data_IF_215799483970
#
_entry.id   IF_215799483970
#
_cell.length_a   1.000
_cell.length_b   1.000
_cell.length_c   1.000
_cell.angle_alpha   90.00
_cell.angle_beta   90.00
_cell.angle_gamma   90.00
#
_symmetry.space_group_name_H-M   'P 1'
#
loop_
_entity.id
_entity.type
_entity.pdbx_description
1 polymer ?
#
# COMPACT_ATOMS: atom_id res chain seq x y z
N UNK A 1 -72.84 -16.90 12.46
CA UNK A 1 -72.18 -17.61 12.38
C UNK A 1 -70.69 -16.66 12.43
N UNK A 2 -69.74 -16.91 13.45
CA UNK A 2 -68.84 -15.23 13.66
C UNK A 2 -67.39 -16.10 13.12
N UNK A 3 -67.19 -15.41 12.12
CA UNK A 3 -65.37 -15.64 11.80
C UNK A 3 -64.85 -14.83 12.41
N UNK A 4 -63.91 -15.68 12.70
CA UNK A 4 -62.94 -14.98 13.69
C UNK A 4 -61.67 -14.38 13.24
N UNK A 5 -61.16 -13.16 12.63
CA UNK A 5 -60.37 -12.85 12.47
C UNK A 5 -58.86 -12.78 13.58
N UNK A 6 -57.66 -13.78 13.43
CA UNK A 6 -56.78 -13.59 14.52
C UNK A 6 -55.55 -12.40 13.26
N UNK A 7 -55.12 -11.37 14.03
CA UNK A 7 -54.15 -10.34 13.91
C UNK A 7 -52.73 -10.99 14.39
N UNK A 8 -51.68 -11.44 13.82
CA UNK A 8 -50.68 -11.37 13.85
C UNK A 8 -49.85 -10.36 13.93
N UNK A 9 -49.50 -9.74 15.42
CA UNK A 9 -48.26 -8.79 15.68
C UNK A 9 -47.45 -9.15 15.54
N UNK A 10 -46.35 -8.80 14.69
CA UNK A 10 -45.32 -8.94 14.71
C UNK A 10 -44.61 -7.76 15.63
N UNK A 11 -44.19 -7.91 16.45
CA UNK A 11 -43.16 -7.09 17.17
C UNK A 11 -41.42 -7.86 16.87
N UNK A 12 -41.22 -6.32 16.13
CA UNK A 12 -39.53 -6.13 16.03
C UNK A 12 -39.12 -6.01 17.32
N UNK A 13 -37.97 -6.96 17.25
CA UNK A 13 -36.97 -6.84 18.99
C UNK A 13 -35.98 -6.12 17.78
N UNK A 14 -36.13 -4.54 18.15
CA UNK A 14 -34.57 -3.91 18.23
C UNK A 14 -33.38 -4.52 19.45
N UNK A 15 -32.81 -5.15 18.58
CA UNK A 15 -31.44 -5.47 19.47
C UNK A 15 -30.69 -4.11 19.42
N UNK A 16 -30.74 -3.40 20.45
CA UNK A 16 -29.36 -2.36 20.77
C UNK A 16 -27.99 -2.96 21.07
N UNK A 17 -27.15 -2.96 19.52
CA UNK A 17 -25.82 -2.91 20.13
C UNK A 17 -25.53 -1.80 21.22
N UNK A 18 -25.61 -1.62 22.21
CA UNK A 18 -24.49 -1.13 23.01
C UNK A 18 -23.31 -1.49 23.31
N UNK A 19 -22.40 -0.87 22.80
CA UNK A 19 -20.57 -0.82 22.63
C UNK A 19 -20.45 0.03 23.37
N UNK A 20 -20.02 -0.38 24.59
CA UNK A 20 -19.46 0.44 25.89
C UNK A 20 -17.83 0.72 25.18
N UNK A 21 -17.78 1.87 24.31
CA UNK A 21 -15.78 2.11 23.98
C UNK A 21 -15.42 2.82 25.12
N UNK A 22 -14.87 2.59 26.13
CA UNK A 22 -13.97 2.63 26.99
C UNK A 22 -12.83 3.44 26.64
N UNK A 23 -12.77 4.46 25.87
CA UNK A 23 -11.72 5.54 26.05
C UNK A 23 -10.50 5.41 27.08
N UNK A 24 -9.72 4.76 26.23
CA UNK A 24 -8.58 4.82 27.10
C UNK A 24 -7.52 5.90 26.10
N UNK A 25 -7.35 7.22 26.96
CA UNK A 25 -6.42 8.30 26.27
C UNK A 25 -5.01 7.73 27.06
N UNK A 26 -4.28 6.77 26.11
CA UNK A 26 -2.93 6.59 26.12
C UNK A 26 -2.10 7.88 25.71
N UNK A 27 -1.36 8.46 26.38
CA UNK A 27 -0.50 9.29 26.32
C UNK A 27 0.20 8.95 25.53
N UNK A 28 0.41 10.10 24.48
CA UNK A 28 0.99 9.83 22.95
C UNK A 28 2.38 10.12 23.49
N UNK A 29 3.18 8.51 23.57
CA UNK A 29 4.43 8.53 23.41
C UNK A 29 5.17 9.14 22.18
N UNK A 30 5.61 10.55 22.10
CA UNK A 30 6.52 10.80 21.13
C UNK A 30 7.55 10.31 20.99
N UNK A 31 7.91 9.32 20.48
CA UNK A 31 9.58 8.77 20.47
C UNK A 31 10.14 9.79 19.54
N UNK A 32 10.98 10.73 20.54
CA UNK A 32 11.72 11.85 20.15
C UNK A 32 12.72 10.42 19.47
N UNK A 33 12.83 10.74 17.96
CA UNK A 33 13.70 10.29 17.40
C UNK A 33 15.03 11.34 17.12
N UNK A 34 15.63 11.31 17.30
CA UNK A 34 17.12 12.38 17.14
C UNK A 34 16.88 12.61 15.90
N UNK A 35 17.22 13.52 14.96
CA UNK A 35 17.58 13.69 13.49
C UNK A 35 19.05 12.90 13.34
N UNK A 36 19.45 11.97 13.12
CA UNK A 36 20.24 11.30 12.30
C UNK A 36 20.53 11.86 10.80
N UNK A 37 21.27 12.80 10.58
CA UNK A 37 22.14 13.78 8.96
C UNK A 37 22.27 12.32 8.59
N UNK A 38 22.52 12.89 7.38
CA UNK A 38 22.73 11.06 6.05
C UNK A 38 24.29 10.39 5.82
N UNK A 39 25.42 11.52 6.82
CA UNK A 39 26.58 11.25 7.32
C UNK A 39 26.70 10.30 8.27
N UNK A 40 25.95 10.05 8.92
CA UNK A 40 25.64 8.74 9.76
C UNK A 40 25.34 7.14 8.41
N UNK A 41 24.83 7.68 7.98
CA UNK A 41 24.19 6.39 6.88
C UNK A 41 25.27 5.79 6.05
N UNK A 42 25.71 6.99 5.48
CA UNK A 42 26.75 6.98 4.13
C UNK A 42 27.78 6.78 4.67
N UNK A 43 28.80 7.10 5.80
CA UNK A 43 29.46 6.89 5.89
C UNK A 43 30.90 6.75 5.24
N UNK A 44 32.14 6.01 4.74
CA UNK A 44 32.58 6.13 3.83
C UNK A 44 32.36 5.21 2.22
N UNK A 45 31.39 4.62 2.30
CA UNK A 45 30.84 4.02 1.37
C UNK A 45 29.47 4.87 0.78
N UNK A 46 29.66 4.76 -0.96
CA UNK A 46 28.72 5.86 -1.49
C UNK A 46 27.19 5.41 -1.26
N UNK A 47 26.38 5.82 -1.72
CA UNK A 47 24.85 5.60 -2.13
C UNK A 47 24.83 4.69 -2.82
N UNK A 48 23.90 4.14 -3.07
CA UNK A 48 23.41 3.70 -4.71
C UNK A 48 21.84 3.90 -4.84
N UNK A 49 21.94 4.70 -6.14
CA UNK A 49 20.96 5.12 -6.86
C UNK A 49 20.14 3.67 -7.90
N UNK A 50 19.01 3.10 -7.68
CA UNK A 50 18.50 2.01 -8.39
C UNK A 50 17.34 2.53 -8.86
N UNK A 51 17.43 2.63 -10.42
CA UNK A 51 16.48 2.88 -11.53
C UNK A 51 15.87 2.21 -12.62
N UNK A 52 15.19 2.24 -13.31
CA UNK A 52 14.65 1.63 -14.45
C UNK A 52 15.33 2.85 -16.26
N UNK A 53 16.24 2.89 -16.67
CA UNK A 53 16.88 3.59 -17.85
C UNK A 53 15.68 3.49 -19.13
N UNK A 54 15.44 2.29 -19.16
CA UNK A 54 14.05 2.50 -20.47
C UNK A 54 12.60 2.78 -19.62
N UNK A 55 11.95 3.20 -18.31
CA UNK A 55 10.56 3.48 -18.44
C UNK A 55 10.51 5.06 -18.83
N UNK A 56 8.74 4.99 -19.27
CA UNK A 56 8.65 6.38 -19.26
C UNK A 56 8.94 6.40 -21.02
N UNK A 57 8.85 5.39 -21.62
CA UNK A 57 9.52 5.10 -23.13
C UNK A 57 10.89 6.26 -23.46
N UNK A 58 11.98 5.72 -22.27
CA UNK A 58 13.16 6.09 -22.40
C UNK A 58 13.41 7.87 -21.58
N UNK A 59 12.42 8.20 -21.19
CA UNK A 59 12.49 9.77 -20.20
C UNK A 59 13.38 9.49 -18.84
N UNK A 60 12.91 8.17 -18.81
CA UNK A 60 13.71 7.98 -17.35
C UNK A 60 15.31 8.28 -17.58
N UNK A 61 16.01 7.72 -18.91
CA UNK A 61 16.97 7.99 -18.66
C UNK A 61 17.55 9.69 -18.42
N UNK A 62 16.95 10.48 -18.76
CA UNK A 62 16.96 12.10 -18.59
C UNK A 62 17.23 12.28 -17.20
N UNK A 63 15.76 11.87 -16.50
CA UNK A 63 15.47 12.02 -15.08
C UNK A 63 16.48 11.70 -14.39
N UNK A 64 17.01 10.40 -14.59
CA UNK A 64 18.23 9.51 -13.65
C UNK A 64 19.83 10.12 -14.01
N UNK A 65 19.84 10.83 -14.93
CA UNK A 65 20.82 12.33 -14.84
C UNK A 65 20.90 12.90 -14.33
N UNK A 66 19.60 14.08 -14.47
CA UNK A 66 19.36 15.18 -13.72
C UNK A 66 19.47 14.72 -12.13
N UNK A 67 18.53 12.95 -11.54
CA UNK A 67 19.02 13.32 -9.91
C UNK A 67 20.19 12.95 -10.04
N UNK A 68 21.18 12.79 -11.09
CA UNK A 68 22.44 12.41 -10.15
C UNK A 68 23.50 13.59 -10.25
N UNK A 69 22.86 14.63 -11.44
CA UNK A 69 23.77 15.63 -10.79
C UNK A 69 23.11 16.75 -9.96
N UNK A 70 21.64 16.40 -9.20
CA UNK A 70 21.20 17.15 -7.94
C UNK A 70 22.13 16.19 -6.89
N UNK A 71 22.18 15.09 -6.92
CA UNK A 71 22.69 14.05 -5.56
C UNK A 71 24.11 14.53 -5.85
N UNK A 72 25.31 15.04 -6.49
CA UNK A 72 26.24 15.62 -6.49
C UNK A 72 26.31 16.68 -5.99
N UNK A 73 25.38 17.56 -6.70
CA UNK A 73 25.26 19.04 -5.83
C UNK A 73 25.03 19.43 -4.81
N UNK A 74 23.88 18.35 -4.25
CA UNK A 74 23.80 17.79 -2.87
C UNK A 74 25.19 16.95 -1.56
N UNK A 75 26.24 17.00 -2.80
CA UNK A 75 27.37 16.11 -1.61
C UNK A 75 26.75 15.33 -1.32
N UNK A 76 25.78 13.94 -2.43
CA UNK A 76 25.57 12.91 -1.47
C UNK A 76 26.66 11.32 -2.54
N UNK A 77 27.77 11.16 -2.03
CA UNK A 77 28.44 10.51 -3.26
C UNK A 77 27.65 8.94 -3.14
N UNK A 78 27.24 8.90 -4.98
CA UNK A 78 26.68 7.21 -5.40
C UNK A 78 26.95 7.03 -6.54
N UNK A 79 26.75 5.61 -6.84
CA UNK A 79 26.88 4.97 -7.64
C UNK A 79 25.38 4.40 -8.56
N UNK A 80 25.32 4.33 -9.37
CA UNK A 80 23.98 4.00 -10.30
C UNK A 80 24.13 2.32 -10.82
N UNK A 81 22.78 1.66 -10.38
CA UNK A 81 22.53 0.48 -9.97
C UNK A 81 21.31 0.37 -10.91
N UNK A 82 21.37 0.06 -12.59
CA UNK A 82 19.74 -0.57 -13.39
C UNK A 82 18.99 -1.61 -12.28
N UNK A 83 17.76 -1.22 -12.82
CA UNK A 83 16.88 -2.47 -12.45
C UNK A 83 17.05 -3.09 -13.71
N UNK A 84 16.64 -4.96 -13.09
CA UNK A 84 16.35 -5.74 -13.80
C UNK A 84 15.00 -6.41 -13.76
N UNK A 85 15.06 -6.93 -14.84
CA UNK A 85 13.18 -7.77 -15.12
C UNK A 85 13.17 -9.04 -14.40
N UNK A 86 12.12 -9.67 -14.18
CA UNK A 86 11.44 -10.72 -13.57
C UNK A 86 12.20 -10.81 -11.93
N UNK A 87 11.89 -9.54 -11.36
CA UNK A 87 12.65 -9.41 -9.63
C UNK A 87 14.25 -9.44 -10.00
N UNK A 88 14.60 -9.48 -10.62
CA UNK A 88 16.13 -9.97 -10.25
C UNK A 88 16.69 -8.60 -9.75
N UNK A 89 15.62 -7.16 -9.56
CA UNK A 89 16.40 -6.39 -8.52
C UNK A 89 16.52 -6.64 -7.29
N UNK A 90 15.89 -7.41 -6.94
CA UNK A 90 15.44 -8.06 -5.46
C UNK A 90 16.94 -8.64 -5.24
N UNK A 91 17.67 -9.44 -5.83
CA UNK A 91 19.06 -10.34 -5.85
C UNK A 91 20.12 -8.93 -6.14
N UNK A 92 20.06 -7.81 -6.81
CA UNK A 92 20.91 -7.20 -7.37
C UNK A 92 21.05 -5.71 -6.12
N UNK A 93 19.84 -6.07 -5.73
CA UNK A 93 20.28 -4.99 -4.39
C UNK A 93 20.55 -5.58 -3.14
N UNK A 94 20.01 -6.95 -2.50
CA UNK A 94 21.11 -7.65 -1.99
C UNK A 94 22.46 -8.11 -1.93
N UNK A 95 23.11 -7.96 -3.25
CA UNK A 95 24.63 -8.09 -3.59
C UNK A 95 25.44 -7.03 -3.60
N UNK A 96 24.97 -5.81 -3.35
CA UNK A 96 25.28 -4.49 -3.19
C UNK A 96 25.13 -4.38 -1.86
N UNK A 97 24.30 -4.36 -1.06
CA UNK A 97 24.61 -4.25 0.56
C UNK A 97 25.90 -5.36 0.73
N UNK A 98 25.52 -6.17 0.71
CA UNK A 98 26.61 -7.70 1.29
C UNK A 98 28.29 -7.28 0.55
N UNK A 99 28.32 -6.88 -0.68
CA UNK A 99 29.78 -6.98 -1.33
C UNK A 99 30.50 -5.96 -0.78
N UNK A 100 29.70 -4.64 -1.54
CA UNK A 100 30.00 -3.40 -0.97
C UNK A 100 30.02 -2.30 0.51
N UNK A 101 29.18 -2.76 1.19
CA UNK A 101 28.81 -2.27 2.70
C UNK A 101 27.87 -1.29 2.37
N UNK A 102 27.04 -1.33 1.67
CA UNK A 102 26.00 0.21 1.31
C UNK A 102 25.01 0.24 2.54
N UNK A 103 24.99 1.59 2.68
CA UNK A 103 24.11 1.68 3.43
C UNK A 103 23.07 2.72 3.68
N UNK A 104 22.96 3.34 2.45
CA UNK A 104 21.49 4.44 1.43
C UNK A 104 21.50 3.29 0.44
N UNK A 105 20.50 3.04 0.13
CA UNK A 105 19.67 2.68 -1.17
C UNK A 105 18.20 3.64 -1.49
N UNK A 106 18.71 4.59 -3.00
CA UNK A 106 17.70 5.25 -3.36
C UNK A 106 17.11 4.59 -4.67
N UNK A 107 15.94 4.30 -4.37
CA UNK A 107 15.01 4.40 -5.65
C UNK A 107 14.89 5.45 -6.45
N UNK A 108 14.70 5.08 -7.38
CA UNK A 108 14.45 5.96 -8.27
C UNK A 108 12.67 5.12 -9.53
N UNK A 109 11.52 5.79 -9.12
CA UNK A 109 10.55 4.87 -10.04
C UNK A 109 9.17 5.07 -9.12
N UNK A 110 8.37 3.79 -9.53
CA UNK A 110 6.94 3.85 -9.19
C UNK A 110 6.96 2.92 -8.04
N UNK A 111 5.89 2.33 -7.46
CA UNK A 111 5.74 1.66 -6.10
C UNK A 111 6.50 0.17 -6.32
N UNK A 112 6.10 -0.70 -7.82
CA UNK A 112 7.00 -1.48 -7.44
C UNK A 112 8.70 -1.59 -7.41
N UNK A 113 9.01 -0.75 -8.46
CA UNK A 113 10.71 -0.53 -7.97
C UNK A 113 10.94 -0.64 -6.65
N UNK A 114 9.67 0.67 -6.12
CA UNK A 114 10.23 0.72 -4.28
C UNK A 114 10.27 -0.95 -3.59
N UNK A 115 9.35 -1.60 -3.93
CA UNK A 115 8.82 -3.29 -3.38
C UNK A 115 9.64 -4.23 -3.44
N UNK A 116 10.35 -3.75 -4.77
CA UNK A 116 11.63 -4.85 -5.39
C UNK A 116 12.87 -4.16 -4.40
N UNK A 117 13.41 -2.96 -4.33
CA UNK A 117 14.70 -2.41 -3.78
C UNK A 117 14.06 -3.10 -2.23
N UNK A 118 13.17 -2.72 -1.65
CA UNK A 118 13.03 -2.84 -0.25
C UNK A 118 12.64 -4.24 0.21
N UNK A 119 12.62 -5.09 -0.88
CA UNK A 119 12.31 -6.75 -0.58
C UNK A 119 13.98 -7.04 -0.70
N UNK A 120 14.75 -6.29 -1.50
CA UNK A 120 16.06 -6.62 -1.47
C UNK A 120 16.79 -6.00 -0.48
N UNK A 121 16.66 -5.07 0.31
CA UNK A 121 17.07 -4.87 1.25
C UNK A 121 16.88 -5.58 2.63
N UNK A 122 15.52 -6.26 2.58
CA UNK A 122 15.30 -7.47 3.28
C UNK A 122 16.12 -8.44 3.33
N UNK A 123 16.51 -9.01 2.11
CA UNK A 123 16.50 -9.88 1.47
C UNK A 123 18.44 -10.18 2.11
N UNK A 124 19.13 -9.10 2.24
CA UNK A 124 20.43 -8.76 2.76
C UNK A 124 20.43 -9.48 3.81
N UNK A 125 19.90 -9.55 4.97
CA UNK A 125 19.56 -9.17 6.37
C UNK A 125 19.92 -8.15 7.14
N UNK A 126 20.67 -7.04 6.20
CA UNK A 126 20.75 -5.76 6.70
C UNK A 126 19.38 -4.63 6.31
N UNK A 127 18.08 -4.88 7.11
CA UNK A 127 17.15 -4.38 6.60
C UNK A 127 17.19 -2.85 7.80
N UNK A 128 18.45 -3.16 9.24
CA UNK A 128 18.21 -2.39 10.29
C UNK A 128 19.65 -1.00 9.74
N UNK A 129 20.52 -1.61 9.12
CA UNK A 129 21.62 -1.05 9.09
C UNK A 129 21.45 0.01 7.60
N UNK A 130 20.71 -0.54 6.85
CA UNK A 130 20.21 0.34 5.28
C UNK A 130 19.29 1.46 5.36
N UNK A 131 19.59 2.41 4.90
CA UNK A 131 18.28 3.81 5.12
C UNK A 131 17.89 3.50 3.23
N UNK A 132 16.93 3.61 2.92
CA UNK A 132 15.90 3.85 1.86
C UNK A 132 15.67 5.61 1.72
N UNK A 133 16.05 5.85 0.78
CA UNK A 133 15.72 7.30 -0.17
C UNK A 133 14.88 7.15 -1.09
N UNK A 134 13.99 8.01 -1.44
CA UNK A 134 12.98 7.81 -1.78
C UNK A 134 12.87 8.99 -3.23
N UNK A 135 12.91 8.27 -4.71
CA UNK A 135 12.52 9.54 -5.40
C UNK A 135 11.37 9.11 -6.49
N UNK A 136 10.11 9.12 -6.23
CA UNK A 136 9.33 8.69 -6.52
C UNK A 136 9.27 9.07 -7.60
N UNK A 137 8.62 8.57 -9.38
CA UNK A 137 8.46 8.92 -10.68
C UNK A 137 7.52 7.97 -11.42
N UNK A 138 6.91 7.20 -10.36
CA UNK A 138 5.78 6.07 -11.59
C UNK A 138 4.49 6.94 -11.32
N UNK A 139 3.51 6.44 -11.46
CA UNK A 139 2.06 6.82 -11.38
C UNK A 139 1.61 6.83 -10.08
N UNK A 140 1.42 5.98 -9.54
CA UNK A 140 0.63 5.89 -8.40
C UNK A 140 1.22 6.86 -7.07
N UNK A 141 2.58 5.91 -7.20
CA UNK A 141 3.28 6.46 -5.93
C UNK A 141 3.15 6.79 -4.56
N UNK A 142 1.93 5.51 -4.22
CA UNK A 142 1.35 5.77 -2.68
C UNK A 142 2.68 6.15 -1.68
N UNK A 143 3.74 5.24 -1.52
CA UNK A 143 4.37 4.80 -0.68
C UNK A 143 5.32 6.23 -0.64
N UNK A 144 5.77 7.51 -1.33
CA UNK A 144 6.32 8.45 -1.90
C UNK A 144 5.15 9.33 -1.04
N UNK A 145 3.91 9.64 -1.73
CA UNK A 145 3.00 10.41 -0.86
C UNK A 145 2.74 10.53 -0.02
N UNK A 146 2.50 9.12 0.96
CA UNK A 146 2.43 8.89 2.00
C UNK A 146 3.32 9.36 3.10
N UNK A 147 4.48 9.71 2.71
CA UNK A 147 5.45 9.68 3.59
C UNK A 147 6.00 11.15 2.98
N UNK A 148 5.05 11.97 2.25
CA UNK A 148 5.01 13.53 2.65
C UNK A 148 5.66 13.55 1.07
N UNK A 149 6.27 12.69 -0.11
CA UNK A 149 6.71 13.19 -1.06
C UNK A 149 5.42 13.38 -2.10
N UNK A 150 6.09 14.56 -3.09
CA UNK A 150 6.14 14.82 -4.43
C UNK A 150 6.48 14.02 -5.49
N UNK A 151 5.42 13.69 -6.64
CA UNK A 151 5.69 12.62 -7.67
C UNK A 151 6.04 13.60 -8.69
N UNK A 152 6.68 12.86 -9.57
CA UNK A 152 7.53 12.82 -10.88
C UNK A 152 9.28 13.60 -10.82
N UNK A 153 9.44 14.29 -12.31
CA UNK A 153 10.31 14.72 -12.70
C UNK A 153 10.66 16.19 -11.91
N UNK A 154 9.32 16.78 -11.67
CA UNK A 154 9.50 18.37 -11.52
C UNK A 154 9.61 18.14 -10.13
N UNK A 155 9.57 17.02 -9.26
CA UNK A 155 9.65 17.31 -7.46
C UNK A 155 11.20 16.65 -7.20
N UNK A 156 12.29 16.24 -8.33
CA UNK A 156 13.35 15.75 -8.24
C UNK A 156 14.03 16.10 -7.36
N UNK A 157 14.43 17.43 -6.92
CA UNK A 157 15.24 18.61 -6.67
C UNK A 157 14.64 18.51 -4.98
N UNK A 158 13.18 18.75 -4.85
CA UNK A 158 12.90 18.25 -3.29
C UNK A 158 13.17 17.69 -2.97
N UNK A 159 13.05 16.12 -3.19
CA UNK A 159 12.91 15.09 -2.81
C UNK A 159 14.72 14.56 -2.87
N UNK A 160 15.65 15.53 -3.67
CA UNK A 160 17.17 14.68 -3.04
C UNK A 160 17.45 15.64 -2.11
N UNK A 161 17.13 16.57 -1.95
CA UNK A 161 17.17 18.06 -0.62
C UNK A 161 17.06 16.90 0.75
N UNK A 162 15.66 16.22 0.71
CA UNK A 162 15.75 15.39 1.68
C UNK A 162 15.85 13.92 1.69
N UNK A 163 16.95 13.71 0.64
CA UNK A 163 17.62 12.62 1.11
C UNK A 163 18.11 13.17 1.60
N UNK A 164 19.34 14.20 1.23
CA UNK A 164 20.64 15.01 1.62
C UNK A 164 20.30 15.68 3.25
N UNK A 165 18.97 15.57 3.42
CA UNK A 165 18.91 15.67 4.84
C UNK A 165 19.24 14.88 5.82
N UNK A 166 18.91 14.00 5.36
CA UNK A 166 18.92 12.69 6.25
C UNK A 166 18.14 12.10 7.77
N UNK A 167 16.92 12.63 7.14
CA UNK A 167 15.60 12.10 8.64
C UNK A 167 15.51 11.14 7.95
N UNK A 168 15.44 10.07 9.22
CA UNK A 168 14.90 8.82 8.88
C UNK A 168 14.03 8.30 9.71
N UNK A 169 12.96 7.65 9.62
CA UNK A 169 11.73 7.10 10.09
C UNK A 169 11.69 5.37 10.17
N UNK A 170 11.04 4.64 11.07
CA UNK A 170 10.79 3.42 10.76
C UNK A 170 9.67 2.90 10.20
N UNK A 171 9.54 2.49 9.18
CA UNK A 171 8.13 1.48 8.37
C UNK A 171 8.03 0.25 8.64
N UNK A 172 6.63 -0.11 9.52
CA UNK A 172 6.21 -1.15 9.95
C UNK A 172 6.23 -2.32 8.34
N UNK A 173 6.16 -3.19 8.07
CA UNK A 173 6.25 -4.50 6.68
C UNK A 173 5.88 -5.63 6.99
N UNK A 174 4.74 -5.72 6.41
CA UNK A 174 3.76 -7.29 6.03
C UNK A 174 4.37 -8.34 6.05
N UNK A 175 3.95 -9.51 6.77
CA UNK A 175 5.05 -10.46 6.36
C UNK A 175 3.52 -11.58 6.21
N UNK A 176 3.46 -11.79 5.12
CA UNK A 176 2.68 -12.71 4.00
C UNK A 176 2.60 -13.91 4.12
N UNK A 177 2.10 -14.77 4.21
CA UNK A 177 1.41 -16.03 3.89
C UNK A 177 0.20 -16.85 3.54
N UNK A 178 0.34 -17.18 2.16
CA UNK A 178 -0.77 -17.50 1.65
C UNK A 178 -0.98 -19.19 1.55
N UNK A 179 -1.94 -20.20 1.93
CA UNK A 179 -2.08 -21.01 2.25
C UNK A 179 -3.37 -21.79 1.42
N UNK A 180 -3.20 -22.61 0.92
CA UNK A 180 -4.13 -23.72 0.01
C UNK A 180 -4.33 -24.89 0.70
N UNK A 181 -5.56 -25.36 1.08
CA UNK A 181 -5.59 -26.63 2.10
C UNK A 181 -4.89 -26.32 3.56
N UNK A 182 -3.83 -27.32 3.58
CA UNK A 182 -3.16 -27.06 4.40
C UNK A 182 -1.31 -27.05 3.72
N UNK A 183 -1.39 -26.23 2.59
CA UNK A 183 -0.17 -26.13 1.99
C UNK A 183 0.05 -24.71 1.79
N UNK A 184 1.55 -24.16 2.47
CA UNK A 184 1.49 -22.97 2.15
C UNK A 184 2.54 -23.06 0.77
N UNK A 185 1.51 -21.94 -0.35
CA UNK A 185 1.88 -22.14 -1.86
C UNK A 185 2.57 -20.59 -2.21
N UNK A 186 2.92 -19.62 -1.10
CA UNK A 186 3.30 -18.58 -1.68
C UNK A 186 3.59 -17.51 0.14
N UNK A 187 5.08 -16.54 -0.16
CA UNK A 187 5.05 -16.03 0.76
C UNK A 187 6.05 -14.95 0.85
N UNK A 188 5.34 -13.88 1.02
CA UNK A 188 5.86 -12.08 0.89
C UNK A 188 6.12 -11.53 1.79
N UNK A 189 6.87 -9.81 1.65
CA UNK A 189 6.72 -9.01 2.00
C UNK A 189 5.58 -7.62 1.42
N UNK A 190 4.92 -7.05 2.62
CA UNK A 190 4.52 -5.65 1.56
C UNK A 190 4.49 -4.84 2.51
N UNK A 191 4.82 -3.68 1.87
CA UNK A 191 4.96 -2.35 2.51
C UNK A 191 4.08 -1.22 2.51
N UNK A 192 3.55 -1.40 1.37
CA UNK A 192 2.20 -0.29 1.50
C UNK A 192 0.66 -0.99 1.99
N UNK A 193 -0.09 -1.87 0.83
CA UNK A 193 -0.93 -2.78 1.10
C UNK A 193 -1.38 -4.40 0.69
N UNK A 194 -1.85 -4.83 1.29
CA UNK A 194 -2.48 -6.09 0.54
C UNK A 194 -4.33 -5.99 0.76
N UNK A 195 -4.69 -6.64 -1.11
CA UNK A 195 -6.03 -6.70 -0.90
C UNK A 195 -6.21 -8.83 -1.42
N UNK A 196 -7.66 -8.72 -0.77
CA UNK A 196 -8.03 -9.72 -1.58
C UNK A 196 -9.47 -9.12 -2.06
N UNK A 197 -10.05 -9.40 -3.53
CA UNK A 197 -11.32 -9.33 -4.45
C UNK A 197 -11.32 -8.29 -5.19
N UNK A 198 -12.24 -7.04 -5.19
CA UNK A 198 -12.06 -6.15 -6.93
C UNK A 198 -10.88 -5.60 -6.97
N UNK A 199 -10.56 -5.12 -5.85
CA UNK A 199 -9.25 -4.24 -5.98
C UNK A 199 -7.83 -5.09 -7.18
N UNK A 200 -8.01 -6.39 -6.06
CA UNK A 200 -6.57 -7.38 -6.92
C UNK A 200 -7.61 -7.67 -8.54
N UNK A 201 -8.54 -8.06 -8.70
CA UNK A 201 -8.97 -8.16 -9.75
C UNK A 201 -9.23 -7.48 -11.12
N UNK A 202 -8.95 -6.12 -10.50
CA UNK A 202 -8.86 -4.79 -11.54
C UNK A 202 -7.41 -4.50 -11.61
N UNK A 203 -6.48 -5.13 -10.69
CA UNK A 203 -5.15 -5.07 -11.49
C UNK A 203 -4.44 -5.98 -12.14
N UNK A 204 -5.40 -7.58 -12.34
CA UNK A 204 -5.16 -8.67 -13.00
C UNK A 204 -5.32 -8.08 -14.53
N UNK A 205 -6.64 -7.52 -14.62
CA UNK A 205 -7.66 -7.36 -15.83
C UNK A 205 -6.17 -6.19 -16.55
N UNK A 206 -5.92 -4.87 -15.91
CA UNK A 206 -5.18 -4.22 -16.09
C UNK A 206 -3.80 -4.63 -16.47
N UNK A 207 -3.17 -5.20 -16.11
CA UNK A 207 -2.05 -6.55 -16.88
C UNK A 207 -2.24 -7.11 -17.69
N UNK A 208 -3.22 -7.67 -17.97
CA UNK A 208 -3.72 -8.70 -19.02
C UNK A 208 -3.93 -7.86 -20.39
N UNK A 209 -4.89 -6.51 -20.19
CA UNK A 209 -5.16 -5.41 -20.92
C UNK A 209 -3.05 -4.69 -21.33
N UNK A 210 -2.49 -4.57 -20.33
CA UNK A 210 -1.33 -3.98 -20.84
C UNK A 210 -0.71 -4.68 -21.97
N UNK A 211 -0.71 -6.26 -21.56
CA UNK A 211 0.16 -7.08 -22.29
C UNK A 211 -0.30 -7.34 -23.67
N UNK A 212 -1.91 -7.60 -24.00
CA UNK A 212 -2.69 -6.96 -25.15
C UNK A 212 -2.45 -5.91 -25.95
N UNK A 213 -2.51 -4.78 -25.59
CA UNK A 213 -1.90 -3.36 -26.10
C UNK A 213 -0.51 -3.31 -26.61
N UNK A 214 0.35 -3.75 -25.43
CA UNK A 214 1.76 -3.56 -25.65
C UNK A 214 1.96 -4.42 -27.12
N UNK A 215 1.45 -5.31 -27.71
CA UNK A 215 1.39 -5.95 -29.03
C UNK A 215 1.03 -5.65 -29.81
N UNK A 216 0.44 -4.36 -29.76
CA UNK A 216 -0.32 -3.20 -31.15
C UNK A 216 1.14 -2.03 -31.34
N UNK A 217 1.52 -1.90 -32.41
CA UNK A 217 2.49 -1.04 -32.39
C UNK A 217 1.91 0.57 -32.37
N UNK A 218 1.89 1.54 -31.56
CA UNK A 218 1.56 2.83 -31.67
C UNK A 218 0.81 3.46 -30.58
N UNK A 219 0.11 2.07 -29.90
CA UNK A 219 -1.32 2.30 -29.26
C UNK A 219 -0.69 2.37 -27.41
N UNK A 220 0.15 1.64 -27.09
CA UNK A 220 1.44 1.80 -26.20
C UNK A 220 1.47 2.71 -25.44
N UNK A 221 1.53 3.83 -26.18
CA UNK A 221 1.46 5.37 -25.54
C UNK A 221 0.55 6.15 -24.93
N UNK A 222 -0.66 5.82 -25.96
CA UNK A 222 -1.93 6.24 -25.23
C UNK A 222 -2.34 5.71 -23.72
N UNK A 223 -1.99 4.47 -23.70
CA UNK A 223 -2.52 3.44 -22.24
C UNK A 223 -1.53 3.90 -21.25
N UNK A 224 -0.85 5.00 -20.56
CA UNK A 224 -0.28 5.21 -20.16
C UNK A 224 -0.75 6.64 -19.00
N UNK A 225 -1.74 6.68 -18.63
CA UNK A 225 -2.38 7.87 -18.36
C UNK A 225 -2.92 7.72 -17.49
N UNK A 226 -2.95 8.76 -16.37
CA UNK A 226 -3.34 9.07 -14.94
C UNK A 226 -5.03 8.69 -15.13
N UNK A 227 -5.64 9.18 -16.65
CA UNK A 227 -7.26 9.00 -16.93
C UNK A 227 -7.31 7.44 -17.37
N UNK A 228 -6.63 6.55 -17.48
CA UNK A 228 -6.76 5.17 -18.10
C UNK A 228 -6.77 3.90 -16.65
N UNK A 229 -6.30 4.66 -15.69
CA UNK A 229 -6.48 4.10 -14.10
C UNK A 229 -7.63 4.27 -13.39
N UNK A 230 -8.32 5.74 -13.70
CA UNK A 230 -9.42 5.59 -13.08
C UNK A 230 -10.19 5.30 -14.43
N UNK A 231 -10.61 4.99 -15.31
CA UNK A 231 -11.50 4.38 -16.01
C UNK A 231 -11.40 2.94 -15.82
N UNK A 232 -10.11 2.50 -15.58
CA UNK A 232 -10.35 1.11 -14.91
C UNK A 232 -10.72 0.49 -13.79
N UNK A 233 -10.44 1.37 -12.95
CA UNK A 233 -11.42 1.79 -11.81
C UNK A 233 -12.89 1.20 -12.18
N UNK A 234 -13.21 2.62 -12.98
CA UNK A 234 -14.40 3.32 -12.76
C UNK A 234 -15.63 1.68 -13.55
N UNK A 235 -14.42 1.10 -15.18
CA UNK A 235 -15.04 0.32 -15.46
C UNK A 235 -15.32 -1.40 -14.77
N UNK A 236 -14.40 -1.37 -14.02
CA UNK A 236 -14.40 -2.95 -13.09
C UNK A 236 -15.48 -2.67 -11.67
N UNK A 237 -15.91 -0.93 -11.76
CA UNK A 237 -17.22 -1.12 -10.77
C UNK A 237 -18.13 -1.34 -11.63
N UNK A 238 -18.03 -0.75 -12.56
CA UNK A 238 -19.23 -1.05 -13.32
C UNK A 238 -19.25 -2.30 -13.97
N UNK A 239 -18.39 -3.26 -14.14
CA UNK A 239 -18.56 -4.61 -14.43
C UNK A 239 -18.46 -5.28 -13.13
N UNK A 240 -18.19 -5.05 -12.03
CA UNK A 240 -19.03 -5.54 -10.73
C UNK A 240 -20.26 -5.54 -10.67
N UNK A 241 -21.18 -4.98 -11.00
CA UNK A 241 -22.40 -4.87 -11.71
C UNK A 241 -23.10 -6.08 -12.23
N UNK A 242 -22.14 -6.46 -12.84
CA UNK A 242 -22.46 -7.90 -14.08
C UNK A 242 -22.19 -9.42 -12.94
N UNK A 243 -20.71 -8.85 -12.68
CA UNK A 243 -20.30 -10.49 -12.07
C UNK A 243 -20.76 -10.24 -10.68
N UNK A 244 -21.00 -10.92 -9.87
CA UNK A 244 -21.07 -11.31 -8.20
C UNK A 244 -20.61 -11.99 -7.88
N UNK A 245 -19.18 -11.32 -7.92
CA UNK A 245 -17.89 -10.83 -7.27
C UNK A 245 -17.82 -10.85 -5.87
N UNK A 246 -18.77 -11.78 -4.91
CA UNK A 246 -18.92 -11.53 -3.26
C UNK A 246 -18.54 -12.96 -2.60
N UNK A 247 -17.95 -12.87 -1.34
CA UNK A 247 -17.15 -13.66 -0.84
C UNK A 247 -17.18 -13.47 0.87
N UNK A 248 -17.14 -14.68 1.57
CA UNK A 248 -17.14 -14.38 2.99
C UNK A 248 -15.72 -14.46 3.32
N UNK A 249 -15.45 -13.93 4.95
CA UNK A 249 -14.15 -13.62 5.41
C UNK A 249 -14.34 -13.92 6.62
N UNK A 250 -13.41 -15.31 7.37
CA UNK A 250 -13.52 -15.26 8.73
C UNK A 250 -12.15 -14.64 9.16
N UNK A 251 -12.55 -13.88 10.04
CA UNK A 251 -10.87 -12.95 10.03
C UNK A 251 -10.52 -13.25 11.63
N UNK A 252 -9.78 -13.92 12.54
CA UNK A 252 -9.01 -14.03 13.46
C UNK A 252 -7.87 -12.53 13.54
N UNK A 253 -8.03 -11.18 14.31
CA UNK A 253 -7.12 -10.21 13.86
C UNK A 253 -6.48 -9.73 15.82
N UNK A 254 -5.30 -10.21 15.82
CA UNK A 254 -4.72 -10.40 17.15
C UNK A 254 -5.63 -11.61 17.53
N UNK A 255 -6.47 -11.44 18.59
CA UNK A 255 -7.10 -12.90 19.53
C UNK A 255 -8.66 -12.65 19.20
N UNK A 256 -9.46 -11.89 18.62
CA UNK A 256 -10.33 -11.38 18.23
C UNK A 256 -11.20 -11.55 17.02
N UNK A 257 -12.44 -13.19 17.29
CA UNK A 257 -12.50 -13.19 15.61
C UNK A 257 -13.93 -12.52 15.18
N UNK A 258 -13.59 -11.76 13.96
CA UNK A 258 -14.87 -11.36 13.00
C UNK A 258 -14.98 -12.22 12.03
N UNK A 259 -16.33 -11.82 11.72
CA UNK A 259 -16.99 -12.58 10.06
C UNK A 259 -17.26 -11.16 9.65
N UNK A 260 -16.57 -11.48 8.04
CA UNK A 260 -16.94 -10.29 7.15
C UNK A 260 -18.23 -11.08 6.06
N UNK A 261 -19.74 -10.72 6.01
CA UNK A 261 -20.58 -11.80 4.62
C UNK A 261 -20.51 -10.49 3.93
N UNK A 262 -20.44 -11.48 2.78
CA UNK A 262 -20.82 -10.43 1.30
C UNK A 262 -19.71 -9.28 1.01
N UNK A 263 -18.69 -9.20 1.17
CA UNK A 263 -17.54 -8.90 1.18
C UNK A 263 -17.09 -8.76 -0.69
N UNK A 264 -16.96 -7.61 -1.53
CA UNK A 264 -16.38 -7.25 -2.52
C UNK A 264 -15.00 -7.56 -2.68
N UNK A 265 -14.29 -6.85 -1.16
CA UNK A 265 -12.92 -6.74 -0.84
C UNK A 265 -12.49 -6.46 0.27
N UNK A 266 -11.40 -7.12 0.90
CA UNK A 266 -10.94 -7.13 2.02
C UNK A 266 -9.28 -6.26 1.89
N UNK A 267 -8.89 -5.23 2.27
CA UNK A 267 -7.76 -4.46 2.31
C UNK A 267 -7.14 -4.09 3.53
N UNK A 268 -5.85 -4.08 3.52
CA UNK A 268 -5.15 -4.45 4.82
C UNK A 268 -4.12 -3.46 4.55
N UNK A 269 -4.43 -2.48 4.86
CA UNK A 269 -3.23 -0.74 4.59
C UNK A 269 -2.58 -0.87 6.16
N UNK A 270 -0.81 -0.34 5.42
CA UNK A 270 -0.18 -0.25 6.30
C UNK A 270 0.31 1.54 6.23
N UNK A 271 0.13 2.07 5.07
CA UNK A 271 0.41 3.36 4.56
C UNK A 271 -1.01 4.15 4.58
N UNK A 272 -1.25 5.47 4.46
CA UNK A 272 -2.25 6.29 4.36
C UNK A 272 -3.15 6.42 3.56
N UNK A 273 -2.00 6.10 2.12
CA UNK A 273 -2.73 6.52 0.46
C UNK A 273 -2.51 5.02 -0.43
N UNK A 274 -3.75 5.10 -0.96
CA UNK A 274 -4.31 3.62 -1.75
C UNK A 274 -4.45 4.59 -3.18
N UNK A 275 -4.17 3.63 -3.88
CA UNK A 275 -4.17 3.70 -5.45
C UNK A 275 -4.05 5.31 -6.10
N UNK A 276 -3.15 6.23 -5.48
CA UNK A 276 -2.52 7.31 -5.67
C UNK A 276 -3.61 8.33 -5.03
N UNK A 277 -4.42 7.78 -4.84
CA UNK A 277 -5.44 8.95 -4.06
C UNK A 277 -6.50 8.86 -3.20
N UNK A 278 -6.43 7.34 -2.37
CA UNK A 278 -7.57 6.93 -1.64
C UNK A 278 -7.16 7.10 -0.15
N UNK A 279 -7.92 7.25 1.01
CA UNK A 279 -7.32 7.29 2.26
C UNK A 279 -8.54 6.85 3.08
N UNK A 280 -8.65 5.30 3.06
CA UNK A 280 -9.80 4.92 4.08
C UNK A 280 -9.46 5.27 5.46
N UNK A 281 -8.89 5.06 5.88
CA UNK A 281 -8.72 5.79 7.70
C UNK A 281 -7.54 7.13 8.10
N UNK A 282 -7.94 8.25 7.88
CA UNK A 282 -6.50 9.23 8.41
C UNK A 282 -6.19 8.98 9.19
N UNK A 283 -5.96 8.13 10.58
CA UNK A 283 -5.66 7.38 11.76
C UNK A 283 -4.61 6.49 11.48
N UNK A 284 -4.47 5.96 10.02
CA UNK A 284 -3.41 4.79 9.84
C UNK A 284 -1.89 5.51 9.90
N UNK A 285 -1.06 5.21 11.00
CA UNK A 285 0.06 4.66 10.83
C UNK A 285 1.28 3.88 10.37
N UNK A 286 2.24 4.41 10.02
CA UNK A 286 3.29 3.26 9.40
C UNK A 286 4.25 2.83 10.40
N UNK A 287 3.95 3.07 11.43
CA UNK A 287 5.51 2.69 12.37
C UNK A 287 4.76 2.24 14.00
N UNK A 288 4.07 2.10 14.32
CA UNK A 288 2.86 1.81 14.92
C UNK A 288 2.88 -0.03 15.39
N UNK A 289 3.27 -0.51 14.50
CA UNK A 289 3.28 -2.25 14.72
C UNK A 289 1.73 -2.82 13.91
N UNK A 290 1.28 -1.80 13.54
CA UNK A 290 -0.21 -2.38 13.39
C UNK A 290 -0.72 -1.77 11.84
N UNK A 291 -2.17 -2.97 11.61
CA UNK A 291 -2.53 -2.24 9.90
C UNK A 291 -4.21 -1.96 10.15
N UNK A 292 -4.44 -1.93 9.55
CA UNK A 292 -5.99 -1.62 9.34
C UNK A 292 -6.42 -2.32 8.07
N UNK A 293 -7.65 -3.48 8.48
CA UNK A 293 -8.36 -4.14 7.63
C UNK A 293 -9.38 -3.04 7.40
N UNK A 294 -9.71 -2.66 6.16
CA UNK A 294 -10.79 -1.96 5.34
C UNK A 294 -11.60 -3.43 4.54
N UNK A 295 -12.88 -3.59 5.48
CA UNK A 295 -13.93 -4.61 4.63
C UNK A 295 -14.80 -3.65 4.05
N UNK A 296 -15.09 -3.87 2.23
CA UNK A 296 -15.75 -3.47 1.44
C UNK A 296 -17.37 -4.07 1.29
N UNK A 297 -17.95 -3.99 2.22
CA UNK A 297 -19.51 -4.60 2.13
C UNK A 297 -20.43 -4.45 1.00
N UNK A 298 -20.10 -4.56 0.03
CA UNK A 298 -21.31 -4.83 -1.12
C UNK A 298 -21.05 -2.80 -1.86
N UNK A 299 -21.76 -2.81 -2.77
CA UNK A 299 -21.80 -1.90 -3.91
C UNK A 299 -21.84 0.05 -3.23
N UNK A 300 -22.92 -0.07 -2.12
CA UNK A 300 -23.52 1.01 -1.41
C UNK A 300 -22.04 1.19 -1.02
N UNK A 301 -21.74 0.32 0.17
CA UNK A 301 -20.36 0.45 0.78
C UNK A 301 -19.03 1.10 -0.02
N UNK A 302 -18.49 0.38 -0.80
CA UNK A 302 -17.65 0.91 -1.93
C UNK A 302 -18.04 2.27 -2.19
N UNK A 303 -19.37 2.15 -2.97
CA UNK A 303 -19.36 4.02 -3.11
C UNK A 303 -19.25 5.15 -2.37
N UNK A 304 -19.58 5.18 -1.02
CA UNK A 304 -19.00 5.52 0.12
C UNK A 304 -17.71 6.01 0.78
N UNK A 305 -17.20 4.44 0.48
CA UNK A 305 -15.83 4.65 0.36
C UNK A 305 -15.14 5.51 -0.23
N UNK A 306 -15.27 5.51 -2.09
CA UNK A 306 -14.87 5.83 -2.64
C UNK A 306 -14.67 7.28 -2.79
N UNK A 307 -16.42 7.42 -2.40
CA UNK A 307 -16.23 9.57 -2.82
C UNK A 307 -15.99 10.17 -1.18
N UNK A 308 -15.56 9.26 0.14
CA UNK A 308 -15.50 9.48 0.99
C UNK A 308 -13.66 9.66 1.41
N UNK A 309 -13.28 8.88 0.73
CA UNK A 309 -11.77 8.77 1.06
C UNK A 309 -10.83 9.02 0.18
N UNK A 310 -11.31 10.34 -1.08
CA UNK A 310 -10.54 10.94 -1.87
C UNK A 310 -9.79 11.75 -1.28
N UNK A 311 -8.42 12.31 -1.07
CA UNK A 311 -7.59 12.87 -0.89
C UNK A 311 -7.71 14.06 -0.49
N UNK A 312 -8.74 14.64 -1.59
CA UNK A 312 -8.44 15.86 -1.80
C UNK A 312 -10.26 15.79 -1.72
N UNK A 313 -11.16 15.58 -0.97
CA UNK A 313 -12.41 15.36 -1.10
C UNK A 313 -12.49 16.62 0.06
N UNK A 314 -13.36 17.74 0.51
CA UNK A 314 -14.01 18.24 1.33
C UNK A 314 -14.89 17.60 2.09
N UNK A 315 -15.43 16.16 1.51
CA UNK A 315 -16.38 15.15 2.77
C UNK A 315 -15.61 14.28 2.62
N UNK A 316 -15.65 13.46 4.04
CA UNK A 316 -14.80 12.62 4.72
C UNK A 316 -15.94 11.57 5.05
N UNK A 317 -15.48 10.44 5.14
CA UNK A 317 -16.17 9.03 5.13
C UNK A 317 -17.04 9.17 6.16
N UNK A 318 -17.10 9.86 7.71
CA UNK A 318 -17.65 9.69 8.63
C UNK A 318 -18.98 11.30 8.69
N UNK A 319 -18.43 11.84 7.62
CA UNK A 319 -19.93 12.90 6.98
C UNK A 319 -20.81 12.12 6.01
N UNK A 320 -20.42 11.31 5.61
CA UNK A 320 -21.29 10.31 4.42
C UNK A 320 -21.92 9.89 5.46
N UNK A 321 -21.52 8.90 6.97
CA UNK A 321 -22.51 8.12 7.53
C UNK A 321 -22.87 8.95 8.38
N UNK A 322 -22.44 10.18 9.04
CA UNK A 322 -23.68 11.27 9.85
C UNK A 322 -24.86 11.21 8.66
N UNK A 323 -24.75 11.73 7.20
CA UNK A 323 -26.00 11.60 6.00
C UNK A 323 -26.85 10.00 5.98
N UNK A 324 -26.31 9.14 6.93
CA UNK A 324 -27.44 7.94 7.02
C UNK A 324 -26.50 7.12 5.48
N UNK A 325 -25.18 7.47 5.08
CA UNK A 325 -24.74 6.14 4.24
C UNK A 325 -23.87 5.31 5.21
N UNK A 326 -24.33 4.52 5.07
CA UNK A 326 -23.12 2.76 6.31
C UNK A 326 -22.10 2.60 5.27
N UNK A 327 -20.98 2.22 6.27
CA UNK A 327 -19.86 2.33 6.04
C UNK A 327 -19.39 0.76 6.90
N UNK A 328 -18.98 0.12 6.75
CA UNK A 328 -17.85 -1.15 7.31
C UNK A 328 -16.60 0.11 8.12
N UNK A 329 -16.20 -0.21 9.47
CA UNK A 329 -15.35 0.68 9.63
C UNK A 329 -13.96 0.13 9.46
N UNK A 330 -12.94 0.13 9.70
CA UNK A 330 -11.36 -0.16 9.31
C UNK A 330 -11.25 -0.82 10.92
N UNK A 331 -10.71 -2.19 11.04
CA UNK A 331 -10.77 -3.10 11.91
C UNK A 331 -8.85 -2.88 12.19
N UNK A 332 -8.29 -2.32 12.89
CA UNK A 332 -6.67 -2.37 13.29
C UNK A 332 -6.10 -3.49 13.67
N UNK A 333 -4.84 -4.12 13.88
CA UNK A 333 -4.42 -5.49 14.59
C UNK A 333 -2.96 -5.35 13.99
N UNK A 334 -2.61 -6.18 14.39
CA UNK A 334 -0.89 -6.55 14.53
C UNK A 334 -0.94 -8.17 13.73
N UNK A 335 -1.64 -8.93 13.66
CA UNK A 335 -1.79 -10.08 13.48
C UNK A 335 -3.45 -10.61 12.64
N UNK A 336 -3.18 -10.98 11.44
CA UNK A 336 -4.15 -11.23 10.75
C UNK A 336 -4.24 -12.82 10.39
N UNK A 337 -5.60 -13.58 10.39
CA UNK A 337 -5.39 -14.75 10.04
C UNK A 337 -7.38 -14.84 9.66
N UNK A 338 -6.87 -14.72 8.00
CA UNK A 338 -8.44 -14.90 7.02
C UNK A 338 -8.27 -16.08 6.61
N UNK A 339 -9.46 -16.53 6.72
CA UNK A 339 -9.77 -17.48 5.44
C UNK A 339 -10.97 -17.12 4.68
N UNK A 340 -10.76 -16.94 4.10
CA UNK A 340 -11.54 -17.07 2.54
C UNK A 340 -12.85 -18.37 1.92
N UNK A 341 -14.32 -18.02 2.41
CA UNK A 341 -15.14 -19.20 2.00
C UNK A 341 -15.73 -18.43 0.60
N UNK A 342 -15.22 -19.36 -0.24
CA UNK A 342 -15.79 -18.45 -1.59
C UNK A 342 -16.15 -19.88 -2.68
N UNK A 343 -16.85 -19.91 -3.60
CA UNK A 343 -17.16 -20.87 -4.72
C UNK A 343 -16.29 -20.50 -5.80
N UNK A 344 -15.31 -19.65 -5.74
CA UNK A 344 -14.06 -19.37 -6.43
C UNK A 344 -13.37 -18.28 -5.93
N UNK A 345 -12.06 -18.77 -5.26
CA UNK A 345 -11.69 -17.91 -4.89
C UNK A 345 -11.27 -16.66 -5.63
N UNK A 346 -11.54 -15.66 -4.72
CA UNK A 346 -11.04 -14.29 -5.11
C UNK A 346 -9.31 -13.91 -5.22
N UNK A 347 -9.43 -13.08 -6.23
CA UNK A 347 -8.17 -12.26 -7.05
C UNK A 347 -7.19 -12.06 -5.33
N UNK A 348 -6.32 -12.21 -5.54
CA UNK A 348 -5.27 -11.02 -4.29
C UNK A 348 -4.11 -10.42 -4.67
N UNK A 349 -3.61 -9.86 -3.89
CA UNK A 349 -2.31 -9.00 -4.66
C UNK A 349 -1.59 -8.29 -3.11
N UNK A 350 -0.42 -7.79 -3.46
CA UNK A 350 0.67 -6.95 -2.85
C UNK A 350 1.16 -5.91 -3.28
N UNK A 351 1.11 -4.83 -2.70
CA UNK A 351 1.84 -3.32 -3.46
C UNK A 351 1.94 -3.61 -5.03
N UNK A 352 0.60 -4.00 -5.42
CA UNK A 352 0.07 -3.28 -6.77
C UNK A 352 0.61 -5.02 -7.61
N UNK A 353 1.34 -5.53 -6.81
CA UNK A 353 1.40 -7.07 -7.43
C UNK A 353 0.66 -8.43 -7.47
N UNK A 354 0.46 -9.08 -8.43
CA UNK A 354 -0.26 -9.99 -8.32
C UNK A 354 0.26 -10.98 -7.34
N UNK A 355 -0.92 -12.26 -6.81
CA UNK A 355 -0.72 -12.89 -5.80
C UNK A 355 -1.43 -14.14 -6.67
N UNK A 356 -0.99 -15.74 -5.79
CA UNK A 356 -2.29 -16.63 -6.11
C UNK A 356 -2.90 -16.53 -5.33
N UNK A 357 -4.28 -17.05 -5.67
CA UNK A 357 -5.39 -16.62 -4.88
C UNK A 357 -5.11 -18.00 -3.76
N UNK A 358 -5.26 -17.91 -2.76
CA UNK A 358 -5.67 -19.15 -1.54
C UNK A 358 -6.65 -18.83 -0.63
N UNK A 359 -6.71 -20.08 0.00
CA UNK A 359 -7.88 -20.09 1.13
C UNK A 359 -7.61 -19.47 2.20
N UNK A 360 -6.24 -19.28 2.88
CA UNK A 360 -5.74 -18.42 3.85
C UNK A 360 -5.04 -17.82 4.03
N UNK A 361 -4.83 -16.81 4.89
CA UNK A 361 -3.77 -15.45 4.34
C UNK A 361 -3.34 -15.18 5.89
N UNK A 362 -2.47 -15.41 6.07
CA UNK A 362 -1.60 -14.88 7.52
C UNK A 362 -0.80 -13.93 7.12
N UNK A 363 -1.20 -12.66 8.40
CA UNK A 363 -0.52 -11.59 7.74
C UNK A 363 -0.02 -11.45 9.33
N UNK A 364 1.60 -11.03 9.78
CA UNK A 364 2.06 -10.38 10.72
C UNK A 364 2.53 -9.00 10.47
N UNK A 365 2.22 -8.08 11.46
CA UNK A 365 3.14 -6.66 11.03
C UNK A 365 4.40 -7.00 11.71
N UNK A 366 5.48 -6.33 11.00
CA UNK A 366 6.77 -6.28 11.44
C UNK A 366 7.32 -5.43 11.68
N UNK A 367 7.51 -4.34 13.20
CA UNK A 367 7.27 -3.22 13.26
C UNK A 367 8.47 -2.23 13.09
N UNK A 368 8.60 -1.31 12.48
CA UNK A 368 9.66 -0.46 11.95
C UNK A 368 10.76 -0.80 11.31
N UNK A 369 10.70 -1.92 10.62
CA UNK A 369 11.49 -3.09 9.97
C UNK A 369 12.10 -2.82 8.77
N UNK A 370 11.64 -1.50 7.79
CA UNK A 370 11.84 -0.82 6.91
C UNK A 370 12.47 0.26 7.31
N UNK A 371 13.78 1.43 7.09
CA UNK A 371 14.27 2.58 7.36
C UNK A 371 13.98 3.47 6.25
N UNK A 372 13.28 4.65 6.44
CA UNK A 372 12.70 5.52 5.00
C UNK A 372 12.96 6.83 5.13
N UNK A 373 13.96 7.71 4.76
CA UNK A 373 15.06 9.28 4.03
C UNK A 373 13.24 9.90 3.87
N UNK A 374 12.92 10.68 5.17
CA UNK A 374 12.03 11.69 4.82
C UNK A 374 11.95 12.54 4.76
N UNK A 375 10.55 13.96 4.71
CA UNK A 375 10.88 14.83 4.69
C UNK A 375 10.89 15.25 6.46
N UNK A 376 11.39 16.48 6.77
CA UNK A 376 11.22 16.79 8.29
C UNK A 376 10.12 16.80 9.14
N UNK A 377 9.29 17.30 8.28
CA UNK A 377 7.97 18.22 8.22
C UNK A 377 6.98 16.97 8.88
N UNK A 378 7.31 15.46 8.00
CA UNK A 378 6.88 14.28 8.31
C UNK A 378 7.12 13.74 9.94
N UNK A 379 8.37 14.70 10.16
CA UNK A 379 8.79 13.37 12.07
C UNK A 379 8.48 14.65 12.55
N UNK A 380 8.02 16.01 12.62
CA UNK A 380 7.84 16.76 13.66
C UNK A 380 6.42 17.68 13.12
N UNK A 381 5.28 16.78 12.99
CA UNK A 381 4.47 17.94 12.57
C UNK A 381 3.98 19.29 12.96
N UNK A 382 3.62 20.08 12.11
CA UNK A 382 4.03 21.46 12.44
C UNK A 382 2.88 21.92 13.48
N UNK A 383 3.37 22.29 14.46
CA UNK A 383 2.34 22.99 15.98
C UNK A 383 1.86 24.15 15.50
#
# INVERSE_FOLDING_TARGET
>A
MRANSTVLTLTRERRRYHSTVAGTDRPHRQATIRPVGISRWVGNAPAVLVANPTAHSGKAADWIRTARALLDEARVPHRFVATEPEGRTIERVREVIDDDGVRVVIYMGGDGTFAEVAKGIFASGHAQDVAMGMLPTGTANDQGKSFGLEAGAGALERNVAVIAAGEVVGCDVGRLVIERGTKEIHRDLFFDSFSIGLGAASLETRNRDRERVGRIPGLGALYRDQLVYAGAVLQRFLESYVVDIKFDVDAVIDSTVHHFENVLDIIIKNTKIFGGEWIFDPRTESDDGRFELVPVTGRRDFGTKLVGSLRRSPIGVDDLQLLGFAHAPPVSGARFDLTVRAGTLPAAQCDGEELPAGERYRIDAVPRALRLIVPREHVEPAL
#
